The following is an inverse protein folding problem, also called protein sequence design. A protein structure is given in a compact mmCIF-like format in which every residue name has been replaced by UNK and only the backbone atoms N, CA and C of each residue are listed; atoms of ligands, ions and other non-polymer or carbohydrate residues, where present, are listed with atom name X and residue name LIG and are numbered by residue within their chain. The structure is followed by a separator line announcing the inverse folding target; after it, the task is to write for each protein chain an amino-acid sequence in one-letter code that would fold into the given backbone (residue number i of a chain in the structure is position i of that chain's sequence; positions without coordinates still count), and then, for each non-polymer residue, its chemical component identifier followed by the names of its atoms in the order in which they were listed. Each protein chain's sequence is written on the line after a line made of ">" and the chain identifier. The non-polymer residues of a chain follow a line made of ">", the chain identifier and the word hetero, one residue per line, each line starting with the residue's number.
data_IF_538908039770
#
_entry.id   IF_538908039770
#
_cell.length_a   1.000
_cell.length_b   1.000
_cell.length_c   1.000
_cell.angle_alpha   90.00
_cell.angle_beta   90.00
_cell.angle_gamma   90.00
#
_symmetry.space_group_name_H-M   'P 1'
#
loop_
_entity.id
_entity.type
_entity.pdbx_description
1 polymer ?
#
# COMPACT_ATOMS: atom_id res chain seq x y z
N UNK A 1 -9.72 16.03 -21.04
CA UNK A 1 -8.65 15.28 -20.49
C UNK A 1 -8.70 14.98 -19.35
N UNK A 2 -9.28 14.57 -18.16
CA UNK A 2 -10.16 13.78 -17.18
C UNK A 2 -8.44 13.05 -16.64
N UNK A 3 -8.63 14.25 -15.58
CA UNK A 3 -6.83 13.99 -14.51
C UNK A 3 -7.70 12.67 -13.53
N UNK A 4 -6.88 11.45 -13.98
CA UNK A 4 -7.65 10.34 -13.15
C UNK A 4 -7.08 10.61 -11.60
N UNK A 5 -8.09 11.28 -10.89
CA UNK A 5 -7.44 10.80 -9.46
C UNK A 5 -7.56 9.64 -9.20
N UNK A 6 -6.75 9.30 -7.93
CA UNK A 6 -6.92 8.19 -7.12
C UNK A 6 -8.13 8.19 -5.95
N UNK A 7 -8.80 7.44 -6.21
CA UNK A 7 -9.90 7.42 -5.10
C UNK A 7 -9.46 7.87 -3.74
N UNK A 8 -10.41 8.52 -3.10
CA UNK A 8 -10.18 9.17 -2.22
C UNK A 8 -9.90 8.08 -0.49
N UNK A 9 -8.98 8.05 -0.03
CA UNK A 9 -9.50 6.77 1.24
C UNK A 9 -10.57 6.79 2.20
N UNK A 10 -10.80 5.91 2.79
CA UNK A 10 -11.73 5.57 3.83
C UNK A 10 -10.81 6.09 5.35
N UNK A 11 -11.35 6.65 5.85
CA UNK A 11 -10.85 7.25 7.84
C UNK A 11 -11.80 6.32 8.29
N UNK A 12 -10.99 5.64 8.98
CA UNK A 12 -11.33 5.25 10.35
C UNK A 12 -12.70 4.32 10.02
N UNK A 13 -12.78 3.52 9.24
CA UNK A 13 -14.26 2.63 8.97
C UNK A 13 -14.18 1.88 9.76
N UNK A 14 -15.94 2.00 10.16
CA UNK A 14 -16.40 0.43 11.64
C UNK A 14 -16.12 -0.61 10.85
N UNK A 15 -15.56 -1.72 11.63
CA UNK A 15 -15.80 -3.14 11.17
C UNK A 15 -17.29 -3.52 11.86
N UNK A 16 -17.66 -4.50 11.24
CA UNK A 16 -17.17 -5.21 9.39
C UNK A 16 -17.42 -3.48 8.87
N UNK A 17 -16.97 -3.93 7.77
CA UNK A 17 -16.46 -2.45 6.90
C UNK A 17 -17.16 -3.15 5.29
N UNK A 18 -17.90 -2.63 4.59
CA UNK A 18 -17.62 -2.91 2.88
C UNK A 18 -17.81 -1.47 2.44
N UNK A 19 -16.76 -1.68 1.45
CA UNK A 19 -16.40 -0.24 0.49
C UNK A 19 -16.20 -0.89 -0.92
N UNK A 20 -16.31 -0.08 -1.60
CA UNK A 20 -16.37 0.17 -3.46
C UNK A 20 -15.00 0.71 -3.54
N UNK A 21 -14.65 -0.28 -4.55
CA UNK A 21 -13.11 -0.13 -5.37
C UNK A 21 -13.55 0.68 -6.68
N UNK A 22 -13.53 2.05 -6.60
CA UNK A 22 -13.67 2.85 -8.03
C UNK A 22 -13.32 2.47 -9.28
N UNK A 23 -13.27 2.26 -9.83
CA UNK A 23 -13.57 1.42 -11.34
C UNK A 23 -12.40 0.23 -11.09
N UNK A 24 -13.13 -0.41 -10.13
CA UNK A 24 -12.70 -2.48 -9.73
C UNK A 24 -10.97 -2.21 -9.85
N UNK A 25 -10.88 -3.44 -9.36
CA UNK A 25 -9.28 -4.32 -9.93
C UNK A 25 -8.42 -3.46 -11.10
N UNK A 26 -7.46 -2.98 -11.10
CA UNK A 26 -6.67 -2.39 -12.14
C UNK A 26 -5.33 -3.50 -11.60
N UNK A 27 -4.51 -3.71 -12.73
CA UNK A 27 -2.91 -4.16 -13.10
C UNK A 27 -2.33 -2.78 -12.74
N UNK A 28 -1.48 -2.90 -11.28
CA UNK A 28 -0.44 -2.03 -11.15
C UNK A 28 -1.33 -1.21 -9.60
N UNK A 29 -2.73 -1.58 -9.60
CA UNK A 29 -3.33 -0.90 -8.31
C UNK A 29 -3.07 -1.14 -6.83
N UNK A 30 -2.84 -0.21 -6.10
CA UNK A 30 -2.16 -0.79 -4.65
C UNK A 30 -3.05 -0.42 -3.98
N UNK A 31 -3.27 -1.27 -3.10
CA UNK A 31 -4.74 -0.89 -1.71
C UNK A 31 -3.89 -1.41 -0.53
N UNK A 32 -3.72 -0.06 0.27
CA UNK A 32 -3.15 0.09 1.91
C UNK A 32 -4.36 0.11 3.07
N UNK A 33 -4.20 -0.49 3.70
CA UNK A 33 -4.62 -1.15 4.99
C UNK A 33 -3.85 -0.85 6.27
N UNK A 34 -4.37 0.21 6.62
CA UNK A 34 -3.56 0.81 8.24
C UNK A 34 -4.57 0.28 9.40
N UNK A 35 -3.91 -0.36 10.26
CA UNK A 35 -4.73 -0.83 11.89
C UNK A 35 -4.44 -1.39 12.55
N UNK A 36 -5.00 -1.72 13.83
CA UNK A 36 -4.79 -2.65 14.49
C UNK A 36 -5.36 -4.09 15.21
N UNK A 37 -4.86 -5.15 15.11
CA UNK A 37 -5.64 -6.40 16.08
C UNK A 37 -5.88 -6.25 16.89
N UNK A 38 -6.89 -6.75 17.11
CA UNK A 38 -7.69 -6.73 18.64
C UNK A 38 -7.56 -8.00 19.21
N UNK A 39 -7.79 -7.41 20.99
CA UNK A 39 -6.99 -9.15 21.55
C UNK A 39 -8.87 -9.59 22.12
N UNK A 40 -9.26 -9.01 21.48
CA UNK A 40 -10.84 -9.56 21.74
C UNK A 40 -12.08 -9.09 20.77
N UNK A 41 -12.83 -9.80 20.69
CA UNK A 41 -13.62 -9.90 19.71
C UNK A 41 -13.59 -10.90 18.52
N UNK A 42 -12.69 -11.97 19.14
CA UNK A 42 -12.49 -12.94 17.99
C UNK A 42 -11.23 -13.15 17.54
N UNK A 43 -10.82 -14.37 17.37
CA UNK A 43 -9.17 -15.31 16.70
C UNK A 43 -8.74 -15.09 15.90
N UNK A 44 -9.55 -14.37 14.59
CA UNK A 44 -9.52 -13.94 13.29
C UNK A 44 -10.13 -12.71 12.84
N UNK A 45 -9.53 -12.10 11.56
CA UNK A 45 -10.01 -10.76 10.59
C UNK A 45 -10.04 -11.15 9.08
N UNK A 46 -10.41 -11.04 8.48
CA UNK A 46 -10.72 -11.31 7.12
C UNK A 46 -10.59 -10.08 6.41
N UNK A 47 -9.70 -10.39 5.08
CA UNK A 47 -9.78 -9.04 3.75
C UNK A 47 -10.39 -10.15 2.75
N UNK A 48 -11.47 -9.44 2.35
CA UNK A 48 -12.10 -9.76 0.89
C UNK A 48 -12.35 -9.34 -0.32
N UNK A 49 -11.46 -9.24 -1.05
CA UNK A 49 -12.12 -9.03 -2.77
C UNK A 49 -13.46 -9.59 -3.11
N UNK A 50 -13.84 -9.44 -3.63
CA UNK A 50 -15.58 -9.79 -4.34
C UNK A 50 -16.46 -8.89 -5.04
N UNK A 51 -16.76 -9.15 -6.19
CA UNK A 51 -18.19 -8.16 -7.28
C UNK A 51 -19.43 -8.39 -6.08
N UNK A 52 -20.05 -7.44 -6.68
CA UNK A 52 -21.68 -7.72 -6.15
C UNK A 52 -22.03 -7.49 -4.67
N UNK A 53 -23.13 -7.42 -4.39
CA UNK A 53 -23.57 -6.90 -2.95
C UNK A 53 -23.53 -8.66 -2.17
N UNK A 54 -23.48 -9.64 -2.24
CA UNK A 54 -22.94 -10.84 -1.81
C UNK A 54 -22.11 -11.22 -1.48
N UNK A 55 -21.18 -12.13 -0.25
CA UNK A 55 -20.05 -12.56 -0.14
C UNK A 55 -20.17 -14.42 -0.61
N UNK A 56 -20.79 -14.13 -2.12
CA UNK A 56 -20.94 -15.78 -2.85
C UNK A 56 -19.53 -15.81 -3.41
N UNK A 57 -18.93 -14.91 -4.03
CA UNK A 57 -18.09 -14.77 -4.87
C UNK A 57 -17.02 -13.95 -4.36
N UNK A 58 -15.67 -14.63 -4.13
CA UNK A 58 -14.80 -13.96 -3.16
C UNK A 58 -13.23 -14.17 -4.51
N UNK A 59 -12.69 -13.34 -4.58
CA UNK A 59 -11.69 -13.64 -5.66
C UNK A 59 -10.43 -13.95 -4.85
N UNK A 60 -10.73 -12.80 -3.54
CA UNK A 60 -9.49 -13.19 -2.51
C UNK A 60 -9.65 -12.88 -1.20
N UNK A 61 -10.03 -14.00 -0.72
CA UNK A 61 -9.55 -14.24 0.96
C UNK A 61 -8.81 -14.31 1.61
N UNK A 62 -8.24 -13.12 2.40
CA UNK A 62 -7.24 -13.20 2.82
C UNK A 62 -7.59 -13.21 4.37
N UNK A 63 -7.07 -14.06 5.22
CA UNK A 63 -7.89 -14.65 6.32
C UNK A 63 -6.34 -14.87 7.92
N UNK A 64 -5.79 -14.06 8.36
CA UNK A 64 -5.17 -14.52 9.19
C UNK A 64 -5.63 -15.04 10.75
N UNK A 65 -5.48 -15.81 11.14
CA UNK A 65 -5.95 -17.01 12.35
C UNK A 65 -5.31 -16.85 13.48
N UNK A 66 -5.36 -16.43 14.13
CA UNK A 66 -4.40 -16.44 15.90
C UNK A 66 -4.73 -17.57 16.58
N UNK A 67 -4.91 -18.41 15.99
CA UNK A 67 -5.37 -20.29 16.24
C UNK A 67 -4.25 -20.90 16.55
N UNK A 68 -4.02 -21.91 16.83
CA UNK A 68 -2.76 -22.81 16.98
C UNK A 68 -1.15 -22.76 16.22
N UNK A 69 -0.46 -21.62 16.64
CA UNK A 69 0.25 -20.55 16.82
C UNK A 69 0.36 -19.64 15.87
N UNK A 70 -0.34 -19.33 15.04
CA UNK A 70 -0.74 -18.30 13.72
C UNK A 70 -0.76 -18.59 12.97
N UNK A 71 -1.57 -18.59 11.73
CA UNK A 71 -1.35 -18.79 10.15
C UNK A 71 -2.34 -17.88 9.57
N UNK A 72 -1.86 -17.91 8.31
CA UNK A 72 -3.04 -16.76 7.58
C UNK A 72 -3.71 -17.98 6.19
N UNK A 73 -4.79 -17.86 6.01
CA UNK A 73 -5.33 -18.74 4.82
C UNK A 73 -6.00 -17.29 3.89
N UNK A 74 -5.10 -17.95 2.87
CA UNK A 74 -5.81 -17.68 1.27
C UNK A 74 -6.28 -18.68 0.45
N UNK A 75 -7.58 -18.24 0.17
CA UNK A 75 -8.44 -19.06 -1.16
C UNK A 75 -9.56 -18.05 -1.64
N UNK A 76 -10.57 -18.55 -2.65
CA UNK A 76 -11.17 -18.23 -3.45
C UNK A 76 -12.69 -18.83 -3.17
N UNK A 77 -13.23 -18.32 -3.29
CA UNK A 77 -15.10 -18.53 -3.26
C UNK A 77 -15.45 -18.16 -4.55
N UNK A 78 -16.37 -19.35 -5.34
CA UNK A 78 -17.33 -19.08 -6.10
C UNK A 78 -18.40 -19.64 -5.77
N UNK A 79 -19.68 -19.09 -6.34
CA UNK A 79 -20.93 -19.64 -5.92
C UNK A 79 -21.53 -20.24 -4.82
N UNK A 80 -20.41 -19.21 -3.83
CA UNK A 80 -20.91 -20.35 -2.32
C UNK A 80 -19.79 -20.90 -1.75
N UNK A 81 -19.17 -21.92 -2.80
CA UNK A 81 -18.42 -22.68 -2.68
C UNK A 81 -16.60 -22.22 -2.38
N UNK A 82 -15.82 -22.60 -1.21
CA UNK A 82 -14.60 -22.00 -1.04
C UNK A 82 -14.19 -23.50 -2.02
N UNK A 83 -12.84 -22.78 -2.75
CA UNK A 83 -11.82 -23.81 -3.08
C UNK A 83 -10.64 -24.30 -2.27
N UNK A 84 -9.44 -24.99 -2.71
CA UNK A 84 -8.69 -25.12 -2.20
C UNK A 84 -7.79 -23.72 -1.78
N UNK A 85 -7.77 -24.17 0.09
CA UNK A 85 -6.89 -23.11 1.35
C UNK A 85 -5.64 -23.41 0.61
N UNK A 86 -4.62 -22.34 0.62
CA UNK A 86 -3.41 -21.91 0.51
C UNK A 86 -3.21 -21.29 1.88
N UNK A 87 -2.46 -22.18 3.00
CA UNK A 87 -2.39 -21.77 4.48
C UNK A 87 -1.18 -21.25 4.52
N UNK A 88 -0.47 -20.66 5.03
CA UNK A 88 0.88 -19.88 5.44
C UNK A 88 1.20 -19.77 6.86
N UNK A 89 2.28 -20.82 7.18
CA UNK A 89 2.19 -21.03 8.63
C UNK A 89 2.50 -20.04 9.55
N UNK A 90 3.50 -18.76 8.97
CA UNK A 90 4.35 -18.09 9.42
C UNK A 90 2.77 -17.03 9.49
N UNK A 91 2.83 -16.45 10.94
CA UNK A 91 1.87 -15.13 11.00
C UNK A 91 2.90 -14.04 11.06
N UNK A 92 2.27 -12.92 9.90
CA UNK A 92 2.81 -11.83 9.93
C UNK A 92 2.59 -10.60 11.36
N UNK A 93 1.39 -10.75 11.92
CA UNK A 93 0.31 -9.74 12.85
C UNK A 93 1.05 -10.57 14.07
N UNK A 94 0.66 -9.51 14.73
CA UNK A 94 0.81 -9.38 16.16
C UNK A 94 -0.67 -8.91 16.78
N UNK A 95 -1.40 -9.62 17.84
CA UNK A 95 -2.44 -8.76 18.62
C UNK A 95 -2.20 -7.91 19.58
N UNK A 96 -2.96 -6.43 19.27
CA UNK A 96 -2.59 -5.44 19.88
C UNK A 96 -1.55 -4.23 19.40
N UNK A 97 -0.90 -4.75 18.11
CA UNK A 97 0.08 -4.39 17.39
C UNK A 97 -0.57 -4.02 15.93
N UNK A 98 0.14 -2.30 15.84
CA UNK A 98 -0.53 -2.21 14.34
C UNK A 98 0.35 -2.38 13.59
N UNK A 99 -0.48 -2.05 12.36
CA UNK A 99 0.18 -2.98 11.19
C UNK A 99 -0.31 -1.86 10.18
N UNK A 100 0.80 -2.47 8.80
CA UNK A 100 0.17 -1.69 7.22
C UNK A 100 0.58 -2.76 6.84
N UNK A 101 -0.61 -3.38 6.29
CA UNK A 101 -1.22 -4.32 4.95
C UNK A 101 -0.85 -3.54 3.60
N UNK A 102 -0.41 -4.38 2.66
CA UNK A 102 -0.56 -3.68 1.30
C UNK A 102 -0.99 -5.06 0.72
N UNK A 103 -2.00 -4.59 -0.43
CA UNK A 103 -2.16 -5.86 -1.78
C UNK A 103 -2.08 -4.43 -2.77
N UNK A 104 -1.07 -5.44 -3.56
CA UNK A 104 -0.67 -4.75 -5.32
C UNK A 104 -1.39 -5.86 -6.02
N UNK A 105 -2.11 -5.28 -6.84
CA UNK A 105 -2.49 -6.40 -7.82
C UNK A 105 -2.11 -6.32 -8.71
N UNK A 106 -1.13 -7.49 -9.42
CA UNK A 106 -0.48 -7.79 -10.98
C UNK A 106 -1.69 -8.31 -11.64
N UNK A 107 -1.05 -8.65 -12.99
CA UNK A 107 -2.14 -9.01 -14.01
C UNK A 107 -1.70 -10.96 -13.78
N UNK A 108 -0.81 -11.23 -12.66
CA UNK A 108 -0.91 -13.11 -12.65
C UNK A 108 -1.26 -13.06 -11.13
N UNK A 109 -1.25 -12.17 -10.31
CA UNK A 109 -1.56 -12.59 -8.84
C UNK A 109 -1.58 -10.55 -7.82
N UNK A 110 -2.35 -11.28 -6.46
CA UNK A 110 -2.16 -10.87 -5.82
C UNK A 110 -0.76 -10.82 -4.78
N UNK A 111 0.18 -9.06 -4.86
CA UNK A 111 1.07 -9.68 -4.32
C UNK A 111 0.55 -9.06 -2.68
N UNK A 112 1.06 -9.25 -1.73
CA UNK A 112 0.89 -8.75 -0.30
C UNK A 112 1.87 -8.74 0.35
N UNK A 113 2.22 -7.49 1.00
CA UNK A 113 3.24 -7.08 1.71
C UNK A 113 2.70 -7.14 3.09
N UNK A 114 3.03 -6.96 4.23
CA UNK A 114 2.97 -6.94 5.78
C UNK A 114 3.98 -6.17 6.54
N UNK A 115 4.05 -4.57 7.13
CA UNK A 115 5.02 -3.81 7.27
C UNK A 115 6.24 -3.63 6.48
N UNK A 116 5.77 -3.40 5.47
CA UNK A 116 7.18 -3.15 4.25
C UNK A 116 7.54 -4.11 3.73
N UNK A 117 7.26 -5.82 4.65
CA UNK A 117 8.01 -7.17 4.34
C UNK A 117 6.71 -7.66 3.44
N UNK A 118 7.84 -8.48 2.51
CA UNK A 118 7.20 -9.39 1.41
C UNK A 118 6.29 -10.42 2.66
N UNK A 119 4.90 -10.96 2.03
CA UNK A 119 4.42 -12.12 2.66
C UNK A 119 4.01 -13.05 1.79
N UNK A 120 2.84 -12.68 0.74
CA UNK A 120 2.73 -13.82 -0.11
C UNK A 120 2.17 -13.31 -1.66
N UNK A 121 2.19 -14.03 -2.59
CA UNK A 121 1.95 -14.37 -4.08
C UNK A 121 0.85 -15.01 -4.05
N UNK A 122 -0.58 -14.69 -4.11
CA UNK A 122 -1.72 -15.28 -4.42
C UNK A 122 -1.85 -15.33 -5.56
N UNK A 123 -2.03 -16.08 -6.85
CA UNK A 123 -2.56 -16.54 -8.07
C UNK A 123 -3.96 -15.90 -8.07
N UNK A 124 -4.39 -15.28 -9.45
CA UNK A 124 -5.64 -15.27 -9.46
C UNK A 124 -6.26 -16.33 -9.85
N UNK A 125 -7.14 -16.78 -9.37
CA UNK A 125 -8.11 -17.74 -9.76
C UNK A 125 -9.37 -17.96 -10.53
N UNK A 126 -10.04 -16.30 -10.24
CA UNK A 126 -10.74 -15.80 -10.81
C UNK A 126 -9.81 -14.63 -11.37
N UNK A 127 -11.08 -14.29 -12.58
CA UNK A 127 -10.42 -12.92 -13.70
C UNK A 127 -10.62 -11.77 -12.19
N UNK A 128 -9.90 -10.97 -12.11
CA UNK A 128 -9.90 -9.82 -11.07
C UNK A 128 -10.64 -8.49 -11.71
N UNK A 129 -10.68 -8.62 -12.73
CA UNK A 129 -11.25 -7.21 -13.60
C UNK A 129 -13.09 -7.09 -13.49
N UNK A 130 -13.71 -8.12 -12.48
CA UNK A 130 -15.19 -7.67 -12.22
C UNK A 130 -15.09 -7.92 -10.60
N UNK A 131 -13.75 -7.52 -10.23
CA UNK A 131 -13.86 -7.06 -8.57
C UNK A 131 -13.97 -5.99 -8.81
N UNK A 132 -15.10 -4.97 -7.55
CA UNK A 132 -15.35 -3.80 -6.96
C UNK A 132 -15.42 -3.41 -5.95
N UNK A 133 -15.37 -4.17 -5.24
CA UNK A 133 -15.97 -4.10 -3.46
C UNK A 133 -14.57 -4.72 -2.15
N UNK A 134 -14.11 -4.00 -1.56
CA UNK A 134 -13.40 -4.55 -0.37
C UNK A 134 -14.65 -4.22 0.36
N UNK A 135 -14.30 -5.69 1.34
CA UNK A 135 -14.94 -5.62 3.24
C UNK A 135 -13.55 -6.26 3.68
N UNK A 136 -14.07 -5.88 5.16
CA UNK A 136 -13.29 -6.33 5.85
C UNK A 136 -14.24 -6.60 7.23
N UNK A 137 -13.83 -7.98 8.34
CA UNK A 137 -14.51 -8.48 9.14
C UNK A 137 -13.71 -9.05 9.94
N UNK A 138 -14.17 -8.98 11.68
CA UNK A 138 -13.56 -9.79 12.75
C UNK A 138 -12.67 -9.03 13.59
N UNK A 139 -11.46 -9.86 14.30
CA UNK A 139 -11.42 -8.66 15.03
C UNK A 139 -10.03 -7.84 15.19
N UNK A 140 -10.62 -6.69 13.81
CA UNK A 140 -9.82 -6.11 13.48
C UNK A 140 -10.27 -4.46 13.59
N UNK A 141 -9.27 -3.66 13.68
CA UNK A 141 -9.76 -1.84 13.98
C UNK A 141 -9.08 -1.36 13.06
N UNK A 142 -9.67 -0.51 12.09
CA UNK A 142 -8.67 -0.05 10.99
C UNK A 142 -8.81 1.39 10.92
N UNK A 143 -7.65 2.27 10.67
CA UNK A 143 -7.54 3.69 11.02
C UNK A 143 -7.80 4.44 9.12
N UNK A 144 -7.15 3.52 8.46
CA UNK A 144 -6.99 3.69 7.09
C UNK A 144 -7.19 2.87 6.03
N UNK A 145 -8.00 3.24 4.97
CA UNK A 145 -7.89 1.95 3.65
C UNK A 145 -7.44 3.44 2.60
N UNK A 146 -6.73 2.96 2.08
CA UNK A 146 -5.80 4.05 0.86
C UNK A 146 -5.75 3.22 -0.48
N UNK A 147 -5.77 4.00 -1.93
CA UNK A 147 -5.91 3.28 -3.08
C UNK A 147 -5.00 4.36 -3.71
N UNK A 148 -3.82 3.66 -4.56
CA UNK A 148 -2.78 4.31 -5.41
C UNK A 148 -3.08 3.62 -6.89
N UNK A 149 -3.89 4.47 -7.91
CA UNK A 149 -3.66 3.77 -9.29
C UNK A 149 -2.14 3.54 -9.66
N UNK A 150 -2.77 2.73 -10.88
CA UNK A 150 -1.08 2.36 -11.76
C UNK A 150 -0.40 3.73 -12.34
N UNK A 151 0.57 3.69 -12.32
CA UNK A 151 1.46 5.46 -12.85
C UNK A 151 1.00 6.97 -12.19
N UNK A 152 0.63 6.42 -11.05
CA UNK A 152 1.21 7.58 -9.91
C UNK A 152 2.33 6.80 -8.87
N UNK A 153 3.35 7.00 -9.46
CA UNK A 153 4.74 6.78 -9.13
C UNK A 153 4.32 8.35 -8.69
N UNK A 154 4.64 8.89 -8.05
CA UNK A 154 5.01 10.15 -7.42
C UNK A 154 6.45 9.81 -8.26
N UNK A 155 7.05 10.61 -9.09
CA UNK A 155 8.31 10.76 -9.87
C UNK A 155 8.83 11.89 -8.64
N UNK A 156 9.77 11.34 -7.97
CA UNK A 156 10.83 12.08 -7.18
C UNK A 156 11.50 13.29 -8.49
N UNK A 157 10.64 14.51 -8.53
CA UNK A 157 11.43 15.49 -9.45
C UNK A 157 12.60 15.59 -8.27
N UNK A 158 13.74 14.64 -8.55
CA UNK A 158 14.83 15.16 -8.04
C UNK A 158 15.37 16.19 -8.65
N UNK A 159 16.15 17.67 -8.36
CA UNK A 159 16.26 18.32 -9.06
C UNK A 159 17.17 18.16 -10.18
N UNK A 160 16.50 18.80 -11.54
CA UNK A 160 17.10 18.24 -12.19
C UNK A 160 18.51 19.25 -12.59
N UNK A 161 20.05 19.35 -11.88
CA UNK A 161 21.13 19.55 -12.22
C UNK A 161 21.62 19.81 -13.19
N UNK A 162 21.01 21.15 -14.34
CA UNK A 162 21.14 20.92 -15.63
C UNK A 162 22.73 20.51 -16.08
N UNK A 163 23.03 19.27 -16.73
CA UNK A 163 24.16 18.99 -16.68
C UNK A 163 24.21 19.46 -18.17
N UNK A 164 25.17 20.69 -18.63
CA UNK A 164 25.55 21.53 -19.34
C UNK A 164 26.40 20.39 -20.85
N UNK A 165 25.75 19.91 -21.50
CA UNK A 165 26.21 18.94 -22.83
C UNK A 165 27.28 19.62 -23.36
N UNK A 166 28.26 19.17 -22.47
CA UNK A 166 29.35 19.03 -23.65
C UNK A 166 29.88 18.33 -24.76
N UNK A 167 29.31 18.76 -26.10
CA UNK A 167 29.36 17.69 -27.61
C UNK A 167 30.82 17.21 -27.80
N UNK A 168 30.66 15.49 -27.87
CA UNK A 168 32.26 14.89 -28.07
C UNK A 168 31.18 14.30 -29.64
N UNK A 169 31.71 14.79 -30.45
CA UNK A 169 31.61 13.61 -31.77
C UNK A 169 32.20 12.45 -31.63
N UNK A 170 31.49 11.37 -31.96
CA UNK A 170 32.22 10.12 -32.55
C UNK A 170 31.36 9.29 -33.73
N UNK A 171 32.09 9.15 -34.68
CA UNK A 171 31.79 8.18 -35.82
C UNK A 171 31.04 7.16 -35.76
N UNK A 172 30.56 7.41 -37.04
CA UNK A 172 29.49 5.59 -37.42
C UNK A 172 29.60 3.96 -37.82
N UNK A 173 28.91 3.63 -36.75
CA UNK A 173 28.96 2.03 -37.05
C UNK A 173 29.61 1.23 -35.57
N UNK A 174 28.88 0.64 -35.01
CA UNK A 174 28.92 -0.87 -34.82
C UNK A 174 27.38 -1.48 -33.92
N UNK A 175 27.23 -2.67 -33.59
CA UNK A 175 25.88 -3.44 -34.01
C UNK A 175 25.27 -3.67 -32.42
N UNK A 176 23.99 -3.82 -32.27
CA UNK A 176 23.75 -3.62 -31.26
C UNK A 176 23.38 -5.19 -30.46
N UNK A 177 23.86 -5.34 -29.06
CA UNK A 177 22.67 -6.58 -28.50
C UNK A 177 21.85 -6.42 -27.61
N UNK A 178 20.41 -6.76 -27.65
CA UNK A 178 19.46 -6.42 -26.57
C UNK A 178 20.14 -6.46 -25.56
N UNK A 179 18.91 -5.28 -24.72
CA UNK A 179 19.48 -5.47 -23.04
C UNK A 179 18.10 -6.26 -22.25
N UNK A 180 18.98 -7.28 -21.53
CA UNK A 180 18.60 -8.22 -20.68
C UNK A 180 17.77 -7.35 -19.63
N UNK A 181 16.51 -7.18 -19.16
CA UNK A 181 15.69 -6.77 -18.28
C UNK A 181 16.40 -7.36 -17.02
N UNK A 182 16.76 -6.79 -16.36
CA UNK A 182 17.05 -7.12 -14.82
C UNK A 182 15.27 -6.96 -13.76
N UNK A 183 15.64 -7.88 -12.97
CA UNK A 183 14.38 -7.94 -12.22
C UNK A 183 13.98 -6.53 -11.91
N UNK A 184 12.96 -6.11 -11.60
CA UNK A 184 12.32 -4.95 -11.22
C UNK A 184 12.20 -5.27 -9.36
N UNK A 185 13.59 -4.50 -8.64
CA UNK A 185 13.45 -4.51 -7.58
C UNK A 185 12.59 -3.33 -7.18
N UNK A 186 11.41 -3.29 -6.29
CA UNK A 186 10.63 -2.38 -6.08
C UNK A 186 11.47 -2.08 -4.63
N UNK A 187 11.85 -0.37 -5.01
CA UNK A 187 12.40 0.02 -4.26
C UNK A 187 11.57 0.01 -2.55
N UNK A 188 12.18 -0.63 -1.51
CA UNK A 188 11.91 -0.42 -0.20
C UNK A 188 12.89 1.06 0.19
N UNK A 189 11.90 2.00 -0.27
CA UNK A 189 12.39 3.53 -0.13
C UNK A 189 13.12 3.75 1.73
N UNK A 190 13.36 3.50 1.75
CA UNK A 190 14.14 3.97 3.11
C UNK A 190 14.59 5.34 3.37
N UNK A 191 13.40 5.83 3.87
CA UNK A 191 13.75 7.56 4.04
C UNK A 191 14.60 7.77 5.39
N UNK A 192 15.83 8.36 4.87
CA UNK A 192 16.25 9.01 6.17
C UNK A 192 15.53 9.93 7.02
N UNK A 193 16.11 10.01 8.25
CA UNK A 193 15.46 10.90 8.93
C UNK A 193 16.58 11.85 8.92
N UNK A 194 16.11 13.11 9.49
CA UNK A 194 14.83 13.73 9.51
C UNK A 194 14.69 13.61 7.99
N UNK A 195 13.25 13.22 7.76
CA UNK A 195 12.45 13.16 6.29
C UNK A 195 12.14 14.57 5.81
N UNK A 196 12.10 15.37 4.93
CA UNK A 196 11.94 16.78 4.28
C UNK A 196 10.97 16.29 2.87
N UNK A 197 9.98 17.01 2.50
CA UNK A 197 9.45 16.94 1.23
C UNK A 197 8.18 17.62 1.22
N UNK A 198 8.18 18.11 -0.36
CA UNK A 198 7.30 19.38 -0.80
C UNK A 198 5.77 18.19 -0.82
N UNK A 199 4.99 18.87 -0.70
CA UNK A 199 3.39 18.57 -0.86
C UNK A 199 3.31 19.10 -2.16
N UNK A 200 2.91 18.16 -3.12
CA UNK A 200 2.74 18.92 -4.54
C UNK A 200 1.14 19.43 -4.33
N UNK A 201 1.15 20.55 -5.08
CA UNK A 201 -0.34 21.21 -4.85
C UNK A 201 -0.89 21.88 -3.63
N UNK A 202 0.17 21.85 -2.83
CA UNK A 202 -0.17 22.35 -1.50
C UNK A 202 -1.76 21.40 -0.69
N UNK A 203 -2.19 22.30 0.72
CA UNK A 203 -3.01 22.03 1.46
C UNK A 203 -4.49 22.64 0.74
N UNK A 204 -5.64 22.04 0.95
CA UNK A 204 -6.80 21.99 0.32
C UNK A 204 -7.72 21.21 1.00
N UNK A 205 -8.78 21.50 1.55
CA UNK A 205 -10.30 21.10 1.95
C UNK A 205 -9.86 19.88 1.54
N UNK A 206 -10.39 18.51 2.65
CA UNK A 206 -10.22 17.37 2.46
C UNK A 206 -8.92 16.72 1.64
N UNK A 207 -7.60 17.50 1.87
CA UNK A 207 -6.16 16.68 1.39
C UNK A 207 -5.71 16.57 2.66
N UNK A 208 -5.76 14.77 2.50
CA UNK A 208 -5.05 14.07 4.03
C UNK A 208 -3.33 13.97 3.75
N UNK A 209 -2.69 14.17 4.84
CA UNK A 209 -1.43 13.90 4.63
C UNK A 209 -1.10 12.62 5.63
N UNK A 210 -0.71 11.50 5.34
CA UNK A 210 -0.61 10.28 6.07
C UNK A 210 0.86 9.80 6.49
N UNK A 211 1.73 9.85 7.14
CA UNK A 211 2.80 9.37 7.86
C UNK A 211 2.41 8.37 8.76
N UNK A 212 2.94 7.05 7.63
CA UNK A 212 3.54 5.43 8.59
C UNK A 212 4.51 5.05 9.00
N UNK A 213 4.79 4.69 9.82
CA UNK A 213 6.30 4.43 10.33
C UNK A 213 6.24 3.88 11.18
N UNK A 214 7.42 3.11 12.25
CA UNK A 214 7.80 2.40 13.59
C UNK A 214 8.42 3.77 14.47
N UNK A 215 7.98 3.53 15.58
CA UNK A 215 8.30 4.42 16.74
C UNK A 215 9.70 3.21 17.15
N UNK A 216 11.06 3.98 17.09
CA UNK A 216 12.29 3.19 18.02
C UNK A 216 12.29 2.79 18.96
N UNK A 217 12.54 1.44 19.76
CA UNK A 217 12.12 1.59 21.42
C UNK A 217 13.42 2.23 21.79
N UNK A 218 14.22 3.21 21.64
CA UNK A 218 15.10 4.01 21.87
C UNK A 218 14.49 5.56 22.03
N UNK A 219 13.55 5.93 21.37
CA UNK A 219 12.81 7.14 21.12
C UNK A 219 12.58 7.72 22.61
N UNK A 220 13.01 8.92 22.83
CA UNK A 220 12.70 9.91 23.91
C UNK A 220 11.37 10.56 23.51
N UNK A 221 11.28 10.58 22.38
CA UNK A 221 10.32 11.82 22.00
C UNK A 221 9.70 11.46 20.30
N UNK A 222 8.72 11.35 19.69
CA UNK A 222 8.01 11.05 18.55
C UNK A 222 7.40 12.42 18.56
N UNK A 223 7.39 13.25 17.93
CA UNK A 223 6.83 14.28 16.89
C UNK A 223 6.47 14.44 15.65
N UNK A 224 5.93 14.10 15.00
CA UNK A 224 5.24 14.89 13.88
C UNK A 224 4.90 16.35 13.76
N UNK A 225 5.61 17.40 12.88
CA UNK A 225 5.35 18.76 13.21
C UNK A 225 4.99 19.11 11.62
N UNK A 226 3.66 19.41 11.04
CA UNK A 226 3.15 19.87 9.71
C UNK A 226 4.07 21.43 9.76
N UNK A 227 4.84 21.75 9.59
CA UNK A 227 5.61 23.48 9.24
C UNK A 227 5.14 24.11 7.71
N UNK A 228 4.06 24.76 7.85
CA UNK A 228 4.17 25.67 6.78
C UNK A 228 4.85 26.71 6.62
N UNK A 229 5.94 27.09 6.30
CA UNK A 229 6.93 27.85 5.96
C UNK A 229 5.96 28.67 4.66
N UNK A 230 5.40 30.04 5.04
CA UNK A 230 5.37 30.94 4.12
C UNK A 230 6.97 31.79 3.22
N UNK A 231 7.71 31.03 2.84
CA UNK A 231 8.41 31.82 1.76
C UNK A 231 8.03 31.81 0.08
N UNK A 232 8.03 33.14 -0.46
CA UNK A 232 7.56 33.15 -1.70
C UNK A 232 6.78 32.31 -2.74
N UNK A 233 6.36 31.96 -3.52
CA UNK A 233 5.21 31.06 -4.38
C UNK A 233 6.39 30.40 -5.16
N UNK A 234 6.38 28.71 -4.81
CA UNK A 234 5.25 28.07 -4.28
C UNK A 234 5.46 27.73 -2.79
N UNK A 235 4.72 27.71 -1.94
CA UNK A 235 4.55 27.23 -0.70
C UNK A 235 4.86 26.01 -0.23
N UNK A 236 6.32 26.06 0.32
CA UNK A 236 7.18 24.77 0.81
C UNK A 236 6.52 24.63 2.19
N UNK A 237 5.92 23.25 2.49
CA UNK A 237 5.37 22.79 3.58
C UNK A 237 6.31 21.57 3.84
N UNK A 238 7.06 21.48 5.17
CA UNK A 238 8.36 20.91 5.51
C UNK A 238 7.64 19.67 7.10
N UNK A 239 7.48 18.02 6.23
CA UNK A 239 7.08 17.45 7.49
C UNK A 239 8.48 17.01 8.08
N UNK A 240 8.48 17.46 9.51
CA UNK A 240 9.91 16.59 10.49
C UNK A 240 9.12 15.57 10.75
N UNK A 241 9.88 14.41 10.96
CA UNK A 241 9.92 13.48 11.66
C UNK A 241 11.26 13.51 12.40
N UNK A 242 10.93 13.94 13.71
CA UNK A 242 12.59 13.75 14.71
C UNK A 242 12.80 12.60 15.60
N UNK A 243 13.00 11.72 15.21
CA UNK A 243 13.83 10.64 16.05
C UNK A 243 15.18 10.95 16.58
N UNK A 244 15.27 12.01 17.68
CA UNK A 244 16.53 12.08 18.62
C UNK A 244 17.14 11.20 19.08
N UNK A 245 18.45 10.78 18.50
CA UNK A 245 19.67 10.05 19.15
C UNK A 245 20.63 10.95 19.84
N UNK A 246 20.73 10.55 21.32
CA UNK A 246 22.17 11.22 21.42
C UNK A 246 23.42 10.91 20.86
#
# INVERSE_FOLDING_TARGET
>A
MALSSSQPPYLNPIIPFSGKIQGGLQDGLKITLTGTVLYYNGTRFAVNFHSGPSDNDIAFHFNPRFEEGGYVVCNTKQNGCWGPEDRKMHMPFQMGNPFELCFLVDSYNFKVTVNGSHFVQYPHRVPFHHVDTLSISGAVHLSYIGFQSPGIWQANTAPITQTVIHTMQSAPGQMFPNPVIPPMAYPNSTYSMPFFTSIPGGLYPSKSIIVSGTVLPSAQRCGSCVKATASRCPWTVSTCLNTATA
#
